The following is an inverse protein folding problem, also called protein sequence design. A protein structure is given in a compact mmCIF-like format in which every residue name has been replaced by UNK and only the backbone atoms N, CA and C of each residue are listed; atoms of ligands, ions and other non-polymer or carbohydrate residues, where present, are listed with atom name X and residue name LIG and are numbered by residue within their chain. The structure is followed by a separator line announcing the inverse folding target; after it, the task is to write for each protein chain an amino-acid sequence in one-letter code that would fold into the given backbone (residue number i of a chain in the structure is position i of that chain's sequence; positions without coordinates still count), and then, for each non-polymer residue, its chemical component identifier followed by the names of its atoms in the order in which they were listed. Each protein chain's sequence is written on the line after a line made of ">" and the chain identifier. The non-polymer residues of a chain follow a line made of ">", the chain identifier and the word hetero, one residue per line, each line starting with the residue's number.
data_IF_519748994674
#
_entry.id   IF_519748994674
#
_cell.length_a   1.000
_cell.length_b   1.000
_cell.length_c   1.000
_cell.angle_alpha   90.00
_cell.angle_beta   90.00
_cell.angle_gamma   90.00
#
_symmetry.space_group_name_H-M   'P 1'
#
loop_
_entity.id
_entity.type
_entity.pdbx_description
1 polymer ?
#
# COMPACT_ATOMS: atom_id res chain seq x y z
N UNK A 1 -53.46 -3.89 23.49
CA UNK A 1 -52.46 -3.34 22.05
C UNK A 1 -52.58 -4.95 21.83
N UNK A 2 -52.67 -5.33 20.39
CA UNK A 2 -52.57 -6.42 19.63
C UNK A 2 -51.14 -6.59 19.88
N UNK A 3 -50.41 -7.39 19.87
CA UNK A 3 -48.85 -7.57 20.17
C UNK A 3 -49.01 -8.28 18.31
N UNK A 4 -47.84 -7.07 17.32
CA UNK A 4 -47.00 -7.48 16.28
C UNK A 4 -46.76 -8.27 16.15
N UNK A 5 -45.85 -9.12 16.95
CA UNK A 5 -44.98 -10.72 17.15
C UNK A 5 -46.13 -11.36 16.84
N UNK A 6 -47.80 -11.31 17.45
CA UNK A 6 -48.61 -12.48 17.84
C UNK A 6 -49.10 -12.68 16.00
N UNK A 7 -49.32 -11.11 15.48
CA UNK A 7 -50.12 -11.25 14.17
C UNK A 7 -48.92 -11.64 13.20
N UNK A 8 -47.32 -11.39 13.11
CA UNK A 8 -46.35 -11.86 12.39
C UNK A 8 -46.15 -13.42 12.79
N UNK A 9 -46.45 -13.78 13.50
CA UNK A 9 -46.38 -15.76 13.57
C UNK A 9 -47.31 -16.27 13.02
N UNK A 10 -48.12 -15.58 12.87
CA UNK A 10 -49.86 -16.53 11.78
C UNK A 10 -48.63 -16.17 10.25
N UNK A 11 -47.99 -15.92 9.70
CA UNK A 11 -47.61 -15.79 8.80
C UNK A 11 -46.32 -17.55 8.36
N UNK A 12 -45.74 -17.83 10.02
CA UNK A 12 -44.47 -18.91 10.00
C UNK A 12 -44.92 -20.14 8.69
N UNK A 13 -45.98 -20.03 8.57
CA UNK A 13 -46.47 -21.88 7.94
C UNK A 13 -46.42 -21.10 5.98
N UNK A 14 -46.21 -19.66 5.92
CA UNK A 14 -46.62 -19.37 4.53
C UNK A 14 -44.92 -19.36 3.94
N UNK A 15 -44.40 -19.08 4.44
CA UNK A 15 -42.64 -18.19 4.51
C UNK A 15 -41.77 -18.99 5.54
N UNK A 16 -40.36 -18.92 5.18
CA UNK A 16 -39.16 -18.97 6.20
C UNK A 16 -39.38 -17.79 6.32
N UNK A 17 -39.58 -17.66 7.97
CA UNK A 17 -39.05 -16.28 9.01
C UNK A 17 -38.09 -16.86 9.91
N UNK A 18 -37.05 -16.68 9.80
CA UNK A 18 -36.41 -16.74 10.95
C UNK A 18 -36.51 -15.43 11.98
N UNK A 19 -35.93 -16.02 13.38
CA UNK A 19 -36.16 -14.69 14.48
C UNK A 19 -35.79 -13.64 13.74
N UNK A 20 -34.25 -13.62 13.29
CA UNK A 20 -33.69 -11.63 12.69
C UNK A 20 -34.89 -11.25 11.57
N UNK A 21 -35.53 -11.92 11.14
CA UNK A 21 -36.62 -11.29 10.09
C UNK A 21 -37.72 -10.99 11.12
N UNK A 22 -38.23 -11.99 12.32
CA UNK A 22 -39.49 -11.48 12.83
C UNK A 22 -38.82 -9.57 13.75
N UNK A 23 -37.67 -9.76 14.44
CA UNK A 23 -37.36 -8.80 14.92
C UNK A 23 -36.85 -7.44 13.94
N UNK A 24 -36.58 -8.16 12.59
CA UNK A 24 -36.15 -6.62 11.96
C UNK A 24 -38.26 -6.22 11.97
N UNK A 25 -38.78 -6.94 11.14
CA UNK A 25 -40.10 -6.78 10.56
C UNK A 25 -41.10 -5.95 12.00
N UNK A 26 -40.81 -6.59 12.98
CA UNK A 26 -41.22 -5.72 14.49
C UNK A 26 -41.04 -4.37 14.54
N UNK A 27 -39.56 -4.21 14.40
CA UNK A 27 -38.96 -2.92 14.33
C UNK A 27 -39.50 -2.07 13.35
N UNK A 28 -39.66 -2.58 12.14
CA UNK A 28 -39.42 -1.68 10.40
C UNK A 28 -41.17 -1.26 11.02
N UNK A 29 -42.14 -2.05 11.64
CA UNK A 29 -43.72 -2.21 11.58
C UNK A 29 -44.33 -1.11 12.06
N UNK A 30 -42.89 -1.30 13.33
CA UNK A 30 -43.60 -0.25 14.93
C UNK A 30 -43.06 2.01 14.68
N UNK A 31 -41.67 1.49 13.52
CA UNK A 31 -41.17 2.83 13.09
C UNK A 31 -42.37 3.11 12.19
N UNK A 32 -42.53 2.27 11.38
CA UNK A 32 -43.03 2.98 9.91
C UNK A 32 -44.80 2.06 10.00
N UNK A 33 -45.70 1.93 10.40
CA UNK A 33 -47.08 1.22 10.89
C UNK A 33 -47.83 1.26 9.12
N UNK A 34 -47.28 1.97 8.10
CA UNK A 34 -47.92 2.22 6.90
C UNK A 34 -47.39 1.14 5.73
N UNK A 35 -46.32 0.25 6.52
CA UNK A 35 -45.64 -0.81 5.45
C UNK A 35 -46.70 -1.81 5.80
N UNK A 36 -47.61 -2.10 6.82
CA UNK A 36 -48.50 -2.97 7.33
C UNK A 36 -49.95 -2.84 7.09
N UNK A 37 -50.18 -1.29 7.54
CA UNK A 37 -51.21 -1.35 6.42
C UNK A 37 -51.89 -1.49 4.94
N UNK A 38 -50.11 -1.19 4.14
CA UNK A 38 -49.88 -1.53 2.69
C UNK A 38 -50.30 -3.02 2.79
N UNK A 39 -49.59 -3.95 3.51
CA UNK A 39 -50.05 -5.86 3.48
C UNK A 39 -51.29 -5.95 3.82
N UNK A 40 -52.47 -5.46 4.24
CA UNK A 40 -53.13 -5.45 4.95
C UNK A 40 -54.69 -5.73 3.93
N UNK A 41 -54.60 -5.19 2.80
CA UNK A 41 -54.95 -5.30 1.64
C UNK A 41 -54.66 -6.66 0.80
N UNK A 42 -54.11 -7.70 1.33
CA UNK A 42 -53.80 -8.35 0.60
C UNK A 42 -54.29 -10.10 1.61
N UNK A 43 -54.46 -10.65 0.34
CA UNK A 43 -54.54 -12.27 1.06
C UNK A 43 -53.38 -13.02 1.73
N UNK A 44 -53.50 -13.33 2.45
CA UNK A 44 -52.44 -13.95 3.86
C UNK A 44 -51.25 -14.83 3.35
N UNK A 45 -51.31 -15.33 2.27
CA UNK A 45 -49.97 -16.13 1.47
C UNK A 45 -49.43 -14.71 0.54
N UNK A 46 -49.86 -13.70 -0.01
CA UNK A 46 -49.69 -12.76 -0.91
C UNK A 46 -48.67 -11.71 0.62
N UNK A 47 -49.83 -11.14 1.70
CA UNK A 47 -48.97 -10.88 2.76
C UNK A 47 -47.69 -11.16 3.42
N UNK A 48 -47.59 -12.61 3.46
CA UNK A 48 -46.23 -13.35 3.91
C UNK A 48 -45.31 -13.10 2.78
N UNK A 49 -45.20 -13.44 1.59
CA UNK A 49 -44.43 -12.98 0.89
C UNK A 49 -43.91 -11.28 0.40
N UNK A 50 -44.53 -10.88 1.27
CA UNK A 50 -44.50 -9.48 0.69
C UNK A 50 -43.64 -9.04 2.54
N UNK A 51 -43.87 -9.46 3.09
CA UNK A 51 -43.40 -9.19 4.59
C UNK A 51 -41.74 -9.64 4.53
N UNK A 52 -42.12 -11.19 3.75
CA UNK A 52 -40.42 -11.48 4.01
C UNK A 52 -39.43 -11.24 3.10
N UNK A 53 -40.23 -10.88 1.54
CA UNK A 53 -39.51 -9.41 0.91
C UNK A 53 -39.15 -8.46 1.42
N UNK A 54 -39.62 -7.82 2.36
CA UNK A 54 -39.24 -6.72 3.00
C UNK A 54 -38.28 -6.89 4.28
N UNK A 55 -38.51 -7.80 4.65
CA UNK A 55 -37.49 -8.72 6.08
C UNK A 55 -36.15 -8.65 5.46
N UNK A 56 -35.88 -9.85 4.13
CA UNK A 56 -34.67 -9.84 3.37
C UNK A 56 -34.17 -8.67 2.90
N UNK A 57 -34.48 -7.92 2.30
CA UNK A 57 -34.00 -6.28 2.41
C UNK A 57 -33.44 -5.55 3.66
N UNK A 58 -34.31 -5.51 4.50
CA UNK A 58 -33.92 -5.46 5.81
C UNK A 58 -32.50 -5.73 6.56
N UNK A 59 -32.75 -6.75 6.25
CA UNK A 59 -31.67 -8.16 6.64
C UNK A 59 -30.32 -7.38 6.28
N UNK A 60 -30.28 -7.70 5.01
CA UNK A 60 -29.15 -7.54 3.81
C UNK A 60 -28.73 -5.48 4.11
N UNK A 61 -29.16 -5.18 4.50
CA UNK A 61 -28.81 -3.08 4.69
C UNK A 61 -28.39 -3.51 6.20
N UNK A 62 -28.83 -4.32 7.28
CA UNK A 62 -28.29 -4.38 8.38
C UNK A 62 -27.52 -5.50 7.83
N UNK A 63 -26.83 -6.21 7.76
CA UNK A 63 -25.61 -6.76 7.91
C UNK A 63 -24.19 -6.57 6.82
N UNK A 64 -25.12 -5.77 5.77
CA UNK A 64 -23.75 -4.98 4.52
C UNK A 64 -23.58 -3.46 5.34
N UNK A 65 -22.02 -3.30 5.32
CA UNK A 65 -21.60 -1.84 5.51
C UNK A 65 -21.89 -0.71 3.76
N UNK A 66 -22.11 0.31 3.66
CA UNK A 66 -21.86 0.98 2.81
C UNK A 66 -20.32 1.07 2.42
N UNK A 67 -20.28 0.74 1.15
CA UNK A 67 -19.33 0.55 0.39
C UNK A 67 -18.44 -0.87 0.87
N UNK A 68 -19.29 -1.57 1.22
CA UNK A 68 -18.30 -3.21 1.36
C UNK A 68 -18.58 -4.09 0.36
N UNK A 69 -20.16 -3.87 -0.13
CA UNK A 69 -20.71 -4.88 -0.91
C UNK A 69 -20.06 -4.68 -2.53
N UNK A 70 -19.54 -6.06 -2.84
CA UNK A 70 -18.73 -6.62 -3.47
C UNK A 70 -19.93 -6.28 -4.65
N UNK A 71 -19.71 -6.91 -6.32
CA UNK A 71 -21.00 -6.95 -7.34
C UNK A 71 -21.55 -8.15 -6.97
N UNK A 72 -21.37 -9.28 -6.86
CA UNK A 72 -22.03 -10.32 -6.29
C UNK A 72 -23.46 -10.11 -4.92
N UNK A 73 -22.98 -9.50 -4.43
CA UNK A 73 -23.83 -9.65 -2.65
C UNK A 73 -24.70 -8.37 -3.56
N UNK A 74 -23.81 -7.36 -3.96
CA UNK A 74 -25.00 -6.31 -4.98
C UNK A 74 -26.10 -7.03 -5.95
N UNK A 75 -25.78 -7.72 -6.99
CA UNK A 75 -26.79 -8.50 -7.70
C UNK A 75 -27.47 -9.51 -6.52
N UNK A 76 -27.58 -9.96 -5.68
CA UNK A 76 -28.38 -10.69 -4.49
C UNK A 76 -29.34 -9.70 -4.31
N UNK A 77 -29.14 -8.42 -3.59
CA UNK A 77 -29.88 -7.43 -3.20
C UNK A 77 -30.96 -7.29 -4.26
N UNK A 78 -30.29 -7.32 -5.54
CA UNK A 78 -31.12 -6.06 -6.57
C UNK A 78 -32.73 -7.25 -6.74
N UNK A 79 -32.33 -8.69 -6.15
CA UNK A 79 -33.22 -9.69 -6.43
C UNK A 79 -34.84 -9.21 -5.36
N UNK A 80 -34.81 -8.70 -4.20
CA UNK A 80 -35.46 -9.02 -3.62
C UNK A 80 -35.98 -7.44 -3.81
N UNK A 81 -35.16 -6.35 -4.09
CA UNK A 81 -35.64 -5.18 -4.78
C UNK A 81 -37.04 -5.07 -6.11
N UNK A 82 -36.09 -6.45 -6.61
CA UNK A 82 -37.21 -6.02 -8.11
C UNK A 82 -38.59 -6.82 -7.44
N UNK A 83 -38.49 -8.03 -6.92
CA UNK A 83 -39.76 -8.67 -6.14
C UNK A 83 -40.20 -7.82 -5.44
N UNK A 84 -39.76 -6.32 -4.79
CA UNK A 84 -40.93 -5.60 -3.97
C UNK A 84 -41.37 -4.66 -5.01
N UNK A 85 -41.09 -3.92 -5.83
CA UNK A 85 -41.59 -2.98 -6.77
C UNK A 85 -43.09 -4.31 -7.62
N UNK A 86 -42.38 -5.80 -7.63
CA UNK A 86 -43.94 -6.38 -8.50
C UNK A 86 -44.53 -6.17 -7.17
N UNK A 87 -44.47 -6.52 -6.05
CA UNK A 87 -45.29 -6.66 -4.79
C UNK A 87 -46.04 -5.31 -5.01
N UNK A 88 -45.76 -4.32 -5.07
CA UNK A 88 -46.90 -3.10 -5.22
C UNK A 88 -45.87 -2.35 -4.03
N UNK A 89 -44.44 -2.40 -3.51
CA UNK A 89 -43.92 -1.58 -2.67
C UNK A 89 -43.79 0.08 -3.89
N UNK A 90 -44.07 0.91 -3.13
CA UNK A 90 -43.60 2.25 -3.70
C UNK A 90 -41.76 2.23 -4.77
N UNK A 91 -42.07 2.75 -6.19
CA UNK A 91 -40.82 2.52 -6.79
C UNK A 91 -39.34 2.82 -5.86
N UNK A 92 -40.19 4.56 -5.45
CA UNK A 92 -39.46 5.32 -5.38
C UNK A 92 -38.28 4.96 -3.95
N UNK A 93 -39.18 4.58 -3.27
CA UNK A 93 -38.52 3.57 -1.85
C UNK A 93 -37.88 2.84 -2.35
N UNK A 94 -37.75 1.89 -2.96
CA UNK A 94 -37.18 0.84 -3.16
C UNK A 94 -35.77 1.17 -4.03
N UNK A 95 -36.20 2.70 -5.00
CA UNK A 95 -34.91 3.14 -5.82
C UNK A 95 -34.01 3.74 -4.60
N UNK A 96 -34.20 4.09 -3.01
CA UNK A 96 -33.81 4.91 -2.49
C UNK A 96 -32.87 3.60 -2.02
N UNK A 97 -33.87 2.27 -1.59
CA UNK A 97 -33.12 1.15 -1.03
C UNK A 97 -31.71 0.48 -1.96
N UNK A 98 -31.92 0.38 -2.66
CA UNK A 98 -30.83 0.40 -3.79
C UNK A 98 -29.76 1.53 -3.88
N UNK A 99 -29.89 2.56 -3.88
CA UNK A 99 -28.61 3.73 -3.93
C UNK A 99 -28.13 3.63 -2.81
N UNK A 100 -28.92 3.03 -1.58
CA UNK A 100 -28.15 2.66 -0.35
C UNK A 100 -26.66 1.85 -0.48
N UNK A 101 -26.79 0.76 -1.18
CA UNK A 101 -25.90 -0.51 -1.69
C UNK A 101 -25.47 -0.39 -2.64
N UNK A 102 -25.85 0.55 -3.86
CA UNK A 102 -25.35 0.83 -5.16
C UNK A 102 -24.70 2.17 -4.92
N UNK A 103 -24.42 2.86 -3.97
CA UNK A 103 -24.20 3.83 -3.49
C UNK A 103 -22.59 3.89 -3.95
N UNK A 104 -22.04 3.80 -4.96
CA UNK A 104 -20.69 4.40 -5.48
C UNK A 104 -20.46 5.94 -5.20
N UNK A 105 -20.04 6.39 -3.79
CA UNK A 105 -19.72 7.17 -3.79
C UNK A 105 -18.85 7.74 -4.93
N UNK A 106 -18.61 8.87 -5.93
CA UNK A 106 -17.58 8.99 -6.66
C UNK A 106 -16.15 9.49 -6.18
N UNK A 107 -16.73 9.90 -4.46
CA UNK A 107 -15.46 10.50 -4.21
C UNK A 107 -14.70 9.01 -3.78
N UNK A 108 -15.24 8.03 -3.34
CA UNK A 108 -14.61 6.89 -2.39
C UNK A 108 -14.43 5.55 -3.82
N UNK A 109 -14.95 6.34 -4.38
CA UNK A 109 -13.94 5.42 -5.54
C UNK A 109 -12.70 6.31 -6.32
N UNK A 110 -12.68 7.38 -6.57
CA UNK A 110 -11.91 8.46 -6.69
C UNK A 110 -10.45 8.10 -5.61
N UNK A 111 -10.95 7.86 -4.76
CA UNK A 111 -10.13 7.92 -3.38
C UNK A 111 -9.30 6.26 -3.36
N UNK A 112 -10.19 5.04 -3.67
CA UNK A 112 -9.81 3.58 -4.07
C UNK A 112 -8.58 3.46 -5.32
N UNK A 113 -8.92 4.62 -6.11
CA UNK A 113 -8.14 4.35 -7.47
C UNK A 113 -6.51 5.39 -6.91
N UNK A 114 -6.83 6.62 -6.33
CA UNK A 114 -5.31 6.96 -5.92
C UNK A 114 -4.64 6.61 -4.96
N UNK A 115 -5.34 5.20 -3.73
CA UNK A 115 -4.67 4.78 -2.85
C UNK A 115 -3.98 3.54 -3.86
N UNK A 116 -4.85 2.95 -4.66
CA UNK A 116 -3.88 2.08 -5.66
C UNK A 116 -2.76 2.75 -5.96
N UNK A 117 -2.47 3.49 -6.68
CA UNK A 117 -1.55 4.54 -7.43
C UNK A 117 -0.49 4.79 -6.11
N UNK A 118 -1.07 5.50 -5.50
CA UNK A 118 0.16 5.61 -3.84
C UNK A 118 1.06 4.13 -3.81
N UNK A 119 0.32 3.31 -3.72
CA UNK A 119 0.58 1.67 -3.22
C UNK A 119 1.70 1.16 -4.39
N UNK A 120 1.49 1.35 -5.76
CA UNK A 120 2.12 1.35 -6.84
C UNK A 120 3.85 1.77 -6.81
N UNK A 121 3.65 3.44 -5.98
CA UNK A 121 4.41 4.19 -6.33
C UNK A 121 5.41 3.63 -4.89
N UNK A 122 4.83 3.25 -4.24
CA UNK A 122 5.53 2.97 -3.16
C UNK A 122 6.57 1.61 -3.23
N UNK A 123 5.75 0.80 -3.44
CA UNK A 123 6.36 -0.73 -3.73
C UNK A 123 7.87 0.12 -4.90
N UNK A 124 7.49 0.89 -5.98
CA UNK A 124 8.36 1.13 -6.77
C UNK A 124 9.20 1.67 -6.08
N UNK A 125 9.24 2.69 -4.88
CA UNK A 125 10.48 3.33 -4.39
C UNK A 125 10.98 2.30 -3.47
N UNK A 126 10.27 1.25 -2.96
CA UNK A 126 11.02 0.27 -1.83
C UNK A 126 12.03 -0.76 -2.95
N UNK A 127 11.34 -0.88 -3.86
CA UNK A 127 12.62 -1.96 -5.25
C UNK A 127 13.61 -0.97 -5.66
N UNK A 128 13.68 0.70 -5.62
CA UNK A 128 14.85 1.48 -6.03
C UNK A 128 15.87 1.59 -4.91
N UNK A 129 14.38 2.14 -3.26
CA UNK A 129 15.93 1.60 -2.42
C UNK A 129 16.81 1.09 -2.31
N UNK A 130 16.06 -0.08 -2.19
CA UNK A 130 16.93 -1.72 -1.96
C UNK A 130 18.03 -1.69 -3.00
N UNK A 131 17.79 -1.23 -4.74
CA UNK A 131 18.66 -1.53 -5.39
C UNK A 131 19.70 -0.67 -5.39
N UNK A 132 19.57 0.83 -4.38
CA UNK A 132 20.62 2.02 -4.32
C UNK A 132 21.57 1.34 -3.08
N UNK A 133 20.87 0.45 -2.18
CA UNK A 133 21.17 0.36 -0.96
C UNK A 133 22.36 -1.20 -0.87
N UNK A 134 22.30 -2.01 -1.90
CA UNK A 134 23.19 -3.28 -2.36
C UNK A 134 24.65 -2.30 -2.95
N UNK A 135 24.88 -1.90 -3.45
CA UNK A 135 26.33 -0.79 -4.35
C UNK A 135 26.79 -0.63 -2.97
N UNK A 136 26.14 0.71 -2.30
CA UNK A 136 26.44 1.41 -0.70
C UNK A 136 27.26 0.09 0.05
N UNK A 137 26.68 -0.71 0.31
CA UNK A 137 27.00 -1.64 1.50
C UNK A 137 28.08 -2.33 0.69
N UNK A 138 28.66 -2.86 -0.57
CA UNK A 138 29.86 -3.19 -1.14
C UNK A 138 30.93 -1.74 -1.28
N UNK A 139 30.46 -0.69 -1.30
CA UNK A 139 31.43 0.10 -1.38
C UNK A 139 31.86 0.83 0.30
N UNK A 140 30.96 0.16 0.91
CA UNK A 140 31.45 -0.04 2.50
C UNK A 140 32.45 -0.69 2.63
N UNK A 141 32.22 -1.98 2.47
CA UNK A 141 33.08 -3.21 2.47
C UNK A 141 34.42 -2.70 1.63
N UNK A 142 34.04 -2.46 0.47
CA UNK A 142 35.99 -1.57 0.16
C UNK A 142 36.87 -1.06 0.73
N UNK A 143 35.92 0.16 1.35
CA UNK A 143 36.32 1.37 2.57
C UNK A 143 36.79 0.57 3.56
N UNK A 144 36.24 -0.07 4.20
CA UNK A 144 36.86 -0.67 5.07
C UNK A 144 38.19 -1.47 4.96
N UNK A 145 38.25 -2.49 3.77
CA UNK A 145 39.08 -3.32 3.41
C UNK A 145 40.60 -2.19 3.23
N UNK A 146 40.62 -1.47 2.35
CA UNK A 146 41.68 -0.19 2.23
C UNK A 146 42.07 0.57 2.97
N UNK A 147 41.33 0.76 4.48
CA UNK A 147 41.63 1.24 5.46
C UNK A 147 43.07 0.26 6.44
N UNK A 148 42.30 -0.89 6.37
CA UNK A 148 42.94 -2.24 6.73
C UNK A 148 44.24 -2.13 6.05
N UNK A 149 44.51 -1.92 5.18
CA UNK A 149 45.75 -2.21 4.12
C UNK A 149 46.42 -0.89 4.39
N UNK A 150 45.95 0.28 4.55
CA UNK A 150 46.64 1.15 4.55
C UNK A 150 47.20 1.13 5.82
N UNK A 151 46.76 0.31 7.11
CA UNK A 151 47.09 0.67 8.42
C UNK A 151 48.62 -0.31 8.86
N UNK A 152 48.29 -1.57 7.27
CA UNK A 152 49.40 -2.55 7.83
C UNK A 152 50.23 -1.99 6.84
N UNK A 153 50.60 -1.20 5.64
CA UNK A 153 51.37 -0.65 5.52
C UNK A 153 51.93 0.19 6.20
N UNK A 154 51.39 1.18 7.03
CA UNK A 154 51.90 2.06 8.11
C UNK A 154 52.62 1.29 9.06
N UNK A 155 52.31 0.50 9.58
CA UNK A 155 53.16 -0.13 10.10
C UNK A 155 54.13 -1.04 9.90
N UNK A 156 54.32 -1.27 8.56
CA UNK A 156 55.29 -2.05 7.92
C UNK A 156 56.39 -1.16 7.47
N UNK A 157 56.16 0.14 7.19
CA UNK A 157 56.83 1.19 6.81
C UNK A 157 57.69 2.06 8.56
N UNK A 158 56.59 2.17 8.94
CA UNK A 158 57.18 2.68 10.93
C UNK A 158 58.32 1.62 11.47
N UNK A 159 57.96 -0.29 10.83
CA UNK A 159 58.94 -1.20 11.32
C UNK A 159 60.32 -1.05 10.67
N UNK A 160 59.99 -0.36 9.16
CA UNK A 160 61.31 -0.70 8.56
C UNK A 160 61.59 0.95 8.29
N UNK A 161 62.34 1.29 9.00
CA UNK A 161 63.16 2.60 8.80
C UNK A 161 64.17 2.51 7.83
N UNK A 162 62.95 2.59 6.47
CA UNK A 162 63.55 2.55 4.94
C UNK A 162 63.50 4.01 4.65
N UNK A 163 64.78 4.74 4.20
CA UNK A 163 65.22 5.95 3.68
C UNK A 163 64.26 5.69 2.01
N UNK A 164 63.57 6.31 1.93
CA UNK A 164 62.43 6.40 1.00
C UNK A 164 63.09 7.22 -0.45
N UNK A 165 63.14 6.13 -1.16
CA UNK A 165 63.41 6.33 -2.65
C UNK A 165 62.58 6.90 -3.62
N UNK A 166 62.75 7.93 -4.62
CA UNK A 166 61.61 8.14 -5.24
C UNK A 166 61.01 7.24 -6.80
N UNK A 167 61.66 6.14 -6.32
CA UNK A 167 61.18 5.17 -7.57
C UNK A 167 60.21 3.73 -6.56
N UNK A 168 60.61 3.63 -5.49
CA UNK A 168 59.45 2.71 -4.45
C UNK A 168 58.16 3.95 -4.28
N UNK A 169 58.13 4.96 -4.05
CA UNK A 169 57.07 5.91 -4.11
C UNK A 169 56.28 5.94 -5.52
N UNK A 170 56.81 5.74 -6.70
CA UNK A 170 56.26 6.24 -7.70
C UNK A 170 55.77 4.12 -8.45
N UNK A 171 56.01 2.98 -7.45
CA UNK A 171 55.68 1.88 -7.79
C UNK A 171 54.33 1.91 -7.30
N UNK A 172 54.40 1.94 -5.82
CA UNK A 172 53.35 2.43 -4.50
C UNK A 172 52.09 2.94 -5.23
N UNK A 173 52.49 3.84 -5.87
CA UNK A 173 51.44 4.95 -6.64
C UNK A 173 50.70 4.43 -7.70
N UNK A 174 51.94 3.83 -8.20
CA UNK A 174 51.06 3.10 -9.99
C UNK A 174 50.17 1.91 -9.33
N UNK A 175 50.93 1.13 -8.60
CA UNK A 175 49.77 0.16 -7.83
C UNK A 175 48.17 0.49 -7.50
N UNK A 176 48.86 1.59 -6.94
CA UNK A 176 47.26 2.16 -6.03
C UNK A 176 46.47 2.43 -6.98
N UNK A 177 46.75 3.44 -8.28
CA UNK A 177 46.18 3.90 -9.15
C UNK A 177 45.63 2.14 -9.99
N UNK A 178 46.11 1.37 -10.36
CA UNK A 178 46.25 0.41 -11.08
C UNK A 178 44.91 -0.91 -10.28
N UNK A 179 45.06 -0.48 -9.38
CA UNK A 179 44.35 -1.33 -8.46
C UNK A 179 42.50 -0.81 -8.13
N UNK A 180 42.81 0.73 -8.22
CA UNK A 180 41.71 1.61 -7.76
C UNK A 180 40.72 1.60 -8.88
N UNK A 181 40.85 1.99 -10.18
CA UNK A 181 40.60 2.66 -10.92
C UNK A 181 40.57 2.02 -12.22
N UNK A 182 39.32 1.47 -12.67
CA UNK A 182 38.64 0.47 -13.54
C UNK A 182 38.37 1.94 -14.62
N UNK A 183 39.45 2.08 -15.49
CA UNK A 183 39.15 3.42 -16.37
C UNK A 183 37.99 3.44 -17.85
N UNK A 184 36.85 2.97 -17.12
CA UNK A 184 35.95 3.39 -18.16
C UNK A 184 34.89 4.63 -18.26
N UNK A 185 35.76 5.40 -16.91
CA UNK A 185 35.00 6.61 -16.80
C UNK A 185 35.82 8.00 -17.34
N UNK A 186 35.79 8.70 -18.40
CA UNK A 186 36.79 9.85 -18.09
C UNK A 186 36.49 11.24 -17.38
N UNK A 187 35.48 10.71 -16.11
CA UNK A 187 35.73 12.11 -15.47
C UNK A 187 36.95 11.52 -14.27
N UNK A 188 37.26 10.10 -14.21
CA UNK A 188 38.06 9.30 -13.43
C UNK A 188 39.72 9.10 -13.95
N UNK A 189 39.89 9.35 -15.36
CA UNK A 189 41.43 10.19 -16.31
C UNK A 189 41.17 11.43 -15.52
N UNK A 190 40.43 12.31 -15.47
CA UNK A 190 40.59 13.85 -14.76
C UNK A 190 41.28 14.24 -13.88
N UNK A 191 40.65 13.38 -12.80
CA UNK A 191 40.50 13.47 -11.40
C UNK A 191 41.77 12.51 -11.14
N UNK A 192 42.16 12.08 -11.66
CA UNK A 192 43.78 10.62 -11.80
C UNK A 192 44.87 12.25 -12.17
N UNK A 193 44.72 12.64 -13.10
CA UNK A 193 46.01 13.73 -13.84
C UNK A 193 45.91 14.65 -12.86
N UNK A 194 44.90 15.16 -12.48
CA UNK A 194 44.93 16.51 -11.75
C UNK A 194 45.55 16.26 -10.14
N UNK A 195 45.64 14.86 -9.56
CA UNK A 195 46.05 14.29 -8.05
C UNK A 195 47.26 13.49 -8.48
N UNK A 196 47.46 13.76 -9.86
CA UNK A 196 49.69 13.20 -9.94
C UNK A 196 49.96 14.51 -9.70
N UNK A 197 49.15 15.59 -10.64
CA UNK A 197 50.24 17.10 -10.90
C UNK A 197 50.18 17.88 -9.34
N UNK A 198 49.16 17.34 -8.63
CA UNK A 198 49.38 18.32 -7.15
C UNK A 198 50.33 17.87 -6.26
N UNK A 199 50.62 16.20 -6.60
CA UNK A 199 51.15 15.63 -5.82
C UNK A 199 52.63 15.46 -5.98
N UNK A 200 52.89 15.76 -7.35
CA UNK A 200 54.12 16.10 -8.09
C UNK A 200 54.58 17.67 -7.74
N UNK A 201 53.38 18.37 -8.24
CA UNK A 201 54.16 19.51 -7.86
C UNK A 201 54.87 19.68 -5.87
N UNK A 202 53.95 19.24 -5.19
CA UNK A 202 53.65 18.40 -3.38
C UNK A 202 55.18 18.27 -3.17
N UNK A 203 55.05 16.94 -4.05
CA UNK A 203 56.98 16.53 -3.46
C UNK A 203 57.98 17.40 -4.26
N UNK A 204 57.98 17.87 -5.21
CA UNK A 204 58.80 18.65 -5.85
C UNK A 204 59.37 19.89 -4.60
N UNK A 205 57.93 20.51 -4.35
CA UNK A 205 58.74 21.41 -2.88
C UNK A 205 59.06 21.23 -1.77
N UNK A 206 58.61 19.78 -1.61
CA UNK A 206 59.50 19.12 0.07
C UNK A 206 60.42 19.16 -0.93
N UNK A 207 61.16 18.58 -2.19
CA UNK A 207 62.45 18.53 -2.05
C UNK A 207 63.70 19.42 -2.16
N UNK A 208 62.85 20.66 -2.41
CA UNK A 208 63.40 21.93 -2.87
C UNK A 208 63.25 22.56 -1.77
N UNK A 209 62.66 22.28 -0.36
CA UNK A 209 62.76 22.81 0.91
C UNK A 209 64.03 22.02 1.83
N UNK A 210 64.08 21.03 0.85
CA UNK A 210 65.37 20.03 1.71
C UNK A 210 66.68 20.25 1.43
N UNK A 211 66.93 20.55 0.44
CA UNK A 211 68.09 21.27 -0.56
C UNK A 211 68.93 22.78 -0.17
N UNK A 212 67.53 23.56 0.41
CA UNK A 212 68.13 25.00 1.26
C UNK A 212 68.43 25.44 2.94
N UNK A 213 68.96 23.97 3.11
CA UNK A 213 69.28 23.89 4.60
C UNK A 213 70.24 22.89 4.85
N UNK A 214 71.37 22.99 3.97
CA UNK A 214 73.09 22.77 3.56
C UNK A 214 73.71 24.15 3.22
#
# INVERSE_FOLDING_TARGET
>A
MYNTRTRLEKYKHFVDLNYSHFSLLIEAIEAYPHFWNACEKFTYRFRAFMLKTLADMLLFLRSESVGSVNPEREKEFLKPCDEAVQLGFEKSWVDEMRQRVVGRDPNLEHARVIMGELFNRHDYLTEELDSIKAPIGELLKRYYHLTQELHSIKSNTDKSAIKWTPNRLSTIFLKIISNGFHISNPLNLCISVQITSILSNQVNLRIIQTMHIT
#
